data_IF_308287947204
#
_entry.id   IF_308287947204
#
_cell.length_a   1.000
_cell.length_b   1.000
_cell.length_c   1.000
_cell.angle_alpha   90.00
_cell.angle_beta   90.00
_cell.angle_gamma   90.00
#
_symmetry.space_group_name_H-M   'P 1'
#
loop_
_entity.id
_entity.type
_entity.pdbx_description
1 polymer ?
#
# COMPACT_ATOMS: atom_id res chain seq x y z
N UNK A 1 6.11 -21.05 8.81
CA UNK A 1 7.37 -19.99 8.80
C UNK A 1 7.09 -19.55 10.31
N UNK A 2 7.87 -18.53 11.05
CA UNK A 2 7.68 -18.25 11.90
C UNK A 2 7.12 -16.48 11.28
N UNK A 3 6.35 -15.36 12.12
CA UNK A 3 5.74 -14.51 11.29
C UNK A 3 6.94 -13.25 11.53
N UNK A 4 6.93 -12.37 10.60
CA UNK A 4 7.45 -11.40 10.37
C UNK A 4 7.76 -10.18 11.35
N UNK A 5 8.22 -10.06 12.14
CA UNK A 5 7.69 -9.04 13.02
C UNK A 5 8.93 -8.09 13.58
N UNK A 6 9.03 -7.16 13.76
CA UNK A 6 9.88 -6.09 13.80
C UNK A 6 10.47 -5.94 15.47
N UNK A 7 11.86 -5.43 15.86
CA UNK A 7 11.79 -4.79 16.92
C UNK A 7 10.58 -4.07 17.84
N UNK A 8 10.62 -2.78 17.17
CA UNK A 8 9.35 -2.17 17.20
C UNK A 8 8.17 -2.49 17.47
N UNK A 9 7.50 -4.38 16.61
CA UNK A 9 6.57 -4.64 16.50
C UNK A 9 5.64 -4.52 15.42
N UNK A 10 6.32 -3.84 14.67
CA UNK A 10 5.76 -3.80 12.93
C UNK A 10 5.09 -5.46 12.90
N UNK A 11 4.20 -5.91 11.67
CA UNK A 11 4.08 -7.25 11.80
C UNK A 11 3.49 -7.48 9.97
N UNK A 12 3.53 -8.43 10.09
CA UNK A 12 3.36 -9.30 8.87
C UNK A 12 4.41 -8.35 7.16
N UNK A 13 3.88 -8.47 6.41
CA UNK A 13 4.72 -8.28 5.05
C UNK A 13 4.86 -6.80 4.83
N UNK A 14 3.37 -6.20 4.95
CA UNK A 14 3.59 -4.61 4.97
C UNK A 14 3.83 -3.92 6.47
N UNK A 15 4.64 -4.54 6.86
CA UNK A 15 5.37 -4.04 8.53
C UNK A 15 3.96 -3.08 9.39
N UNK A 16 3.42 -3.25 9.25
CA UNK A 16 2.06 -2.27 9.47
C UNK A 16 1.74 -2.55 11.24
N UNK A 17 2.13 -1.59 11.84
CA UNK A 17 2.28 -1.05 13.67
C UNK A 17 0.84 -2.08 14.16
N UNK A 18 0.89 -2.43 15.38
CA UNK A 18 -0.67 -3.27 15.82
C UNK A 18 -2.06 -1.98 15.58
N UNK A 19 -1.86 -0.68 16.06
CA UNK A 19 -2.93 0.22 16.19
C UNK A 19 -3.30 0.82 14.83
N UNK A 20 -2.02 0.60 13.96
CA UNK A 20 -2.81 0.87 12.74
C UNK A 20 -3.61 -0.53 12.41
N UNK A 21 -3.05 -1.43 12.53
CA UNK A 21 -3.65 -2.72 11.93
C UNK A 21 -5.54 -2.59 12.48
N UNK A 22 -5.70 -2.72 13.73
CA UNK A 22 -6.76 -2.37 13.84
C UNK A 22 -7.63 -1.55 14.19
N UNK A 23 -7.06 0.04 13.53
CA UNK A 23 -8.05 0.88 12.65
C UNK A 23 -8.25 0.17 11.18
N UNK A 24 -7.69 -0.35 10.67
CA UNK A 24 -7.96 -0.46 9.10
C UNK A 24 -8.66 -2.28 9.46
N UNK A 25 -8.44 -2.89 10.63
CA UNK A 25 -9.20 -4.37 10.42
C UNK A 25 -10.47 -3.72 10.77
N UNK A 26 -11.11 -3.03 11.46
CA UNK A 26 -12.42 -2.39 11.67
C UNK A 26 -12.98 -1.61 10.58
N UNK A 27 -12.12 -0.80 9.95
CA UNK A 27 -12.81 0.53 8.94
C UNK A 27 -13.01 -0.93 8.01
N UNK A 28 -11.83 -1.93 7.30
CA UNK A 28 -11.97 -2.46 6.44
C UNK A 28 -12.82 -4.16 6.27
N UNK A 29 -13.25 -4.22 7.76
CA UNK A 29 -13.54 -5.90 8.43
C UNK A 29 -12.67 -7.12 7.84
N UNK A 30 -10.98 -6.70 8.52
CA UNK A 30 -10.17 -7.65 8.16
C UNK A 30 -10.37 -8.86 9.08
N UNK A 31 -9.25 -9.83 9.15
CA UNK A 31 -9.47 -10.88 10.15
C UNK A 31 -8.82 -10.52 11.20
N UNK A 32 -8.77 -11.20 12.37
CA UNK A 32 -7.84 -10.49 13.47
C UNK A 32 -6.72 -10.99 13.47
N UNK A 33 -5.78 -11.40 12.58
CA UNK A 33 -4.42 -12.01 12.50
C UNK A 33 -3.71 -11.06 11.69
N UNK A 34 -3.09 -10.14 12.26
CA UNK A 34 -2.14 -9.10 11.40
C UNK A 34 -0.91 -10.05 11.02
N UNK A 35 -0.90 -11.07 10.85
CA UNK A 35 0.12 -11.93 10.20
C UNK A 35 -0.33 -12.39 8.96
N UNK A 36 -1.86 -12.70 8.48
CA UNK A 36 -2.32 -13.10 7.26
C UNK A 36 -2.20 -12.19 6.29
N UNK A 37 -1.14 -12.86 5.25
CA UNK A 37 -0.84 -11.86 4.07
C UNK A 37 -1.42 -11.49 3.11
N UNK A 38 -3.02 -11.55 2.96
CA UNK A 38 -4.04 -11.31 2.71
C UNK A 38 -4.50 -10.00 3.11
N UNK A 39 -4.77 -9.71 4.51
CA UNK A 39 -5.34 -8.65 5.12
C UNK A 39 -3.87 -8.20 5.70
N UNK A 40 -2.90 -8.47 5.75
CA UNK A 40 -1.55 -7.29 5.84
C UNK A 40 -1.79 -6.94 4.59
N UNK A 41 -1.79 -7.05 3.16
CA UNK A 41 -1.37 -6.58 2.12
C UNK A 41 -2.62 -5.44 2.33
N UNK A 42 -4.17 -5.59 2.85
CA UNK A 42 -5.06 -4.86 2.26
C UNK A 42 -5.06 -3.61 3.93
N UNK A 43 -4.67 -4.40 5.22
CA UNK A 43 -4.29 -3.19 5.81
C UNK A 43 -3.35 -1.77 5.41
N UNK A 44 -2.11 -2.68 4.94
CA UNK A 44 -0.78 -1.88 4.72
C UNK A 44 -1.00 -0.98 3.58
N UNK A 45 -1.88 -1.17 2.67
CA UNK A 45 -2.41 -0.32 1.27
C UNK A 45 -3.48 0.44 1.32
N UNK A 46 -4.66 0.10 2.44
CA UNK A 46 -5.50 1.17 2.83
C UNK A 46 -4.91 2.24 3.58
N UNK A 47 -3.95 1.69 4.54
CA UNK A 47 -2.84 3.00 5.01
C UNK A 47 -2.01 3.54 4.34
N UNK A 48 -1.61 3.18 3.26
CA UNK A 48 -0.64 3.29 2.09
C UNK A 48 -1.36 4.80 1.56
N UNK A 49 -3.08 4.62 1.25
CA UNK A 49 -3.61 5.43 0.38
C UNK A 49 -3.98 6.38 1.36
N UNK A 50 -4.29 6.36 2.29
CA UNK A 50 -4.44 7.36 3.59
C UNK A 50 -3.57 7.90 3.93
N UNK A 51 -2.25 8.00 3.91
CA UNK A 51 -1.34 8.54 3.87
C UNK A 51 -0.77 9.63 2.82
N UNK A 52 -1.13 8.97 1.46
CA UNK A 52 -1.18 9.75 0.17
C UNK A 52 -2.15 10.63 -0.05
N UNK A 53 -3.43 10.24 0.36
CA UNK A 53 -4.49 11.83 0.49
C UNK A 53 -4.37 12.40 1.50
N UNK A 54 -3.69 12.37 3.04
CA UNK A 54 -2.76 13.60 3.26
C UNK A 54 -1.65 14.29 3.25
N UNK A 55 -0.62 13.53 2.88
CA UNK A 55 0.73 14.13 2.78
C UNK A 55 1.30 13.70 1.28
N UNK A 56 0.44 13.38 -0.01
CA UNK A 56 0.76 13.48 -0.84
C UNK A 56 2.02 13.01 -1.63
N UNK A 57 2.78 12.95 -2.81
CA UNK A 57 3.67 11.55 -2.99
C UNK A 57 5.35 12.84 -3.16
N UNK A 58 6.35 12.45 -2.47
CA UNK A 58 6.45 11.31 -1.80
C UNK A 58 6.40 11.36 -0.15
N UNK A 59 5.41 12.29 0.42
CA UNK A 59 5.37 12.69 1.85
C UNK A 59 4.70 11.04 2.40
N UNK A 60 3.85 10.32 1.54
CA UNK A 60 3.42 9.19 2.22
C UNK A 60 4.01 8.59 2.86
N UNK A 61 5.53 8.52 2.27
CA UNK A 61 5.82 7.44 2.51
C UNK A 61 6.77 7.40 4.13
N UNK A 62 6.99 8.95 4.47
CA UNK A 62 7.54 9.25 5.58
C UNK A 62 6.67 9.06 6.74
N UNK A 63 5.28 9.45 6.43
CA UNK A 63 4.06 9.15 7.41
C UNK A 63 3.97 8.05 7.52
N UNK A 64 4.29 7.08 6.15
CA UNK A 64 3.76 5.40 6.69
C UNK A 64 4.78 4.92 8.10
N UNK A 65 6.20 5.71 7.25
CA UNK A 65 6.97 4.98 8.21
C UNK A 65 7.15 5.74 10.06
N UNK A 66 7.20 6.71 9.78
CA UNK A 66 7.67 7.49 11.20
C UNK A 66 6.10 7.97 11.99
N UNK A 67 4.84 7.56 11.24
CA UNK A 67 3.26 7.85 11.84
C UNK A 67 3.03 9.46 11.12
N UNK A 68 1.70 9.35 10.95
CA UNK A 68 1.13 11.09 10.34
C UNK A 68 1.40 12.15 11.70
N UNK A 69 1.11 11.44 12.73
CA UNK A 69 1.31 12.61 13.53
C UNK A 69 2.78 13.56 13.65
N UNK A 70 3.82 12.74 13.78
CA UNK A 70 5.07 12.63 13.91
C UNK A 70 5.85 13.89 12.73
N UNK A 71 5.12 12.92 10.82
CA UNK A 71 5.98 13.59 9.93
C UNK A 71 4.78 15.06 10.28
N UNK A 72 3.55 15.32 10.20
CA UNK A 72 2.91 16.47 10.43
C UNK A 72 3.85 17.76 11.10
N UNK A 73 4.24 17.34 12.39
CA UNK A 73 4.85 17.90 13.10
C UNK A 73 5.84 18.30 12.35
N UNK A 74 6.82 17.77 11.75
CA UNK A 74 8.01 17.68 11.05
C UNK A 74 7.77 18.53 9.88
N UNK A 75 6.47 18.78 9.70
CA UNK A 75 6.44 19.79 7.92
C UNK A 75 5.68 20.98 8.88
N UNK A 76 5.34 20.96 9.60
CA UNK A 76 4.37 21.89 10.93
C UNK A 76 5.59 22.75 11.26
N UNK A 77 6.61 22.29 11.94
CA UNK A 77 7.54 22.75 12.98
C UNK A 77 9.00 22.50 12.98
N UNK A 78 9.40 21.67 12.27
CA UNK A 78 10.57 21.18 11.56
C UNK A 78 11.35 20.86 12.99
N UNK A 79 10.53 19.56 13.44
CA UNK A 79 10.95 18.82 14.37
C UNK A 79 11.83 17.48 13.70
N UNK A 80 13.16 17.06 14.08
CA UNK A 80 13.43 16.11 13.39
C UNK A 80 12.87 15.04 13.43
N UNK A 81 13.04 13.84 12.31
CA UNK A 81 12.69 12.75 12.59
C UNK A 81 13.44 11.45 12.56
N UNK A 82 12.86 10.14 12.93
CA UNK A 82 13.73 9.25 13.33
C UNK A 82 15.21 9.10 12.55
N UNK A 83 15.90 8.72 12.73
CA UNK A 83 17.65 8.58 11.94
C UNK A 83 16.88 7.27 10.89
N UNK A 84 16.36 6.17 11.10
CA UNK A 84 15.87 4.93 10.58
C UNK A 84 14.53 5.49 9.30
N UNK A 85 13.93 6.87 9.67
CA UNK A 85 13.10 7.21 8.41
C UNK A 85 13.66 8.06 7.86
N UNK A 86 14.60 8.76 8.22
CA UNK A 86 15.67 9.42 7.10
C UNK A 86 16.45 8.46 6.19
N UNK A 87 17.06 7.48 6.76
CA UNK A 87 17.72 6.91 5.78
C UNK A 87 16.62 5.91 4.98
N UNK A 88 15.36 5.74 5.73
CA UNK A 88 15.06 4.93 4.88
C UNK A 88 13.96 5.96 3.47
N UNK A 89 13.79 7.25 3.25
CA UNK A 89 13.44 8.06 2.36
C UNK A 89 14.71 8.62 2.11
N UNK A 90 15.85 8.67 2.14
CA UNK A 90 17.39 8.43 1.97
C UNK A 90 17.38 7.44 0.19
N UNK A 91 17.26 5.51 0.89
CA UNK A 91 16.91 4.69 0.52
C UNK A 91 15.77 4.99 -1.02
N UNK A 92 14.70 5.71 -0.50
CA UNK A 92 13.40 5.36 -2.00
C UNK A 92 13.74 7.04 -2.83
N UNK A 93 14.63 7.58 -2.54
CA UNK A 93 15.42 8.86 -3.01
C UNK A 93 16.51 8.26 -4.31
N UNK A 94 17.12 7.24 -3.38
CA UNK A 94 18.00 6.47 -3.95
C UNK A 94 17.73 5.69 -5.06
N UNK A 95 16.58 5.55 -4.70
CA UNK A 95 15.90 3.93 -5.84
C UNK A 95 15.06 4.65 -6.94
N UNK A 96 14.83 6.06 -6.95
CA UNK A 96 14.46 6.87 -7.78
C UNK A 96 12.65 7.44 -7.72
N UNK A 97 12.54 7.16 -6.34
CA UNK A 97 11.03 7.71 -5.99
C UNK A 97 11.07 9.22 -5.77
N UNK A 98 10.69 10.03 -6.43
CA UNK A 98 10.72 11.71 -6.69
C UNK A 98 9.54 11.83 -7.18
N UNK A 99 8.56 13.20 -6.58
CA UNK A 99 7.60 13.78 -6.88
C UNK A 99 7.66 14.30 -8.47
N UNK A 100 9.00 14.68 -9.22
CA UNK A 100 9.11 14.17 -10.29
C UNK A 100 8.69 13.53 -10.84
N UNK A 101 8.74 11.94 -10.46
CA UNK A 101 8.63 10.97 -11.38
C UNK A 101 7.20 10.95 -11.62
N UNK A 102 6.44 11.04 -10.31
CA UNK A 102 5.19 11.07 -10.54
C UNK A 102 4.57 12.12 -11.20
N UNK A 103 4.97 13.34 -11.70
CA UNK A 103 4.79 15.08 -12.45
C UNK A 103 5.40 14.98 -13.91
N UNK A 104 6.49 13.73 -13.81
CA UNK A 104 6.95 13.12 -15.53
C UNK A 104 5.69 12.17 -16.30
N UNK A 105 5.11 11.02 -14.86
CA UNK A 105 4.37 9.99 -15.67
C UNK A 105 3.16 10.97 -15.85
N UNK A 106 2.18 11.60 -14.83
CA UNK A 106 1.20 12.10 -15.63
C UNK A 106 1.49 12.91 -16.70
N UNK A 107 2.16 13.98 -16.57
CA UNK A 107 2.84 14.80 -18.14
C UNK A 107 2.27 13.82 -19.11
N UNK A 108 3.23 12.61 -19.24
CA UNK A 108 3.41 12.26 -20.51
C UNK A 108 1.98 10.76 -20.23
N UNK A 109 0.60 10.85 -19.17
CA UNK A 109 -0.54 10.41 -19.50
C UNK A 109 -1.52 11.31 -20.26
N UNK A 110 -1.30 11.00 -21.62
CA UNK A 110 -2.32 11.13 -21.96
C UNK A 110 -3.73 10.13 -22.04
N UNK A 111 -4.80 10.39 -21.23
CA UNK A 111 -5.46 9.03 -20.89
C UNK A 111 -6.50 8.80 -21.86
N UNK A 112 -6.66 8.17 -22.32
CA UNK A 112 -7.74 7.33 -23.20
C UNK A 112 -8.97 7.54 -22.07
N UNK A 113 -9.97 8.11 -22.62
CA UNK A 113 -10.91 8.31 -22.44
C UNK A 113 -11.74 6.80 -21.51
N UNK A 114 -11.74 6.45 -20.62
CA UNK A 114 -12.20 5.76 -19.54
C UNK A 114 -13.58 4.74 -19.89
N UNK A 115 -12.82 3.40 -20.59
CA UNK A 115 -13.78 2.54 -21.01
C UNK A 115 -14.02 1.75 -19.17
N UNK A 116 -15.12 1.41 -19.11
CA UNK A 116 -15.63 1.09 -17.55
C UNK A 116 -15.74 -0.38 -18.01
N UNK A 117 -14.79 -0.46 -17.34
CA UNK A 117 -14.41 -2.22 -17.70
C UNK A 117 -15.28 -2.93 -16.70
N UNK A 118 -15.88 -4.23 -16.98
CA UNK A 118 -17.05 -5.08 -16.07
C UNK A 118 -16.13 -5.38 -14.67
N UNK A 119 -17.06 -5.04 -13.61
CA UNK A 119 -16.80 -5.92 -12.33
C UNK A 119 -16.55 -7.82 -12.25
N UNK A 120 -15.81 -8.14 -12.22
CA UNK A 120 -15.27 -9.06 -11.45
C UNK A 120 -14.02 -9.90 -11.98
N UNK A 121 -13.28 -9.90 -11.00
CA UNK A 121 -12.42 -11.40 -10.56
C UNK A 121 -11.45 -11.17 -9.51
N UNK A 122 -10.69 -11.77 -8.86
CA UNK A 122 -9.73 -11.32 -7.53
C UNK A 122 -8.32 -11.45 -7.40
N UNK A 123 -7.51 -10.26 -6.90
CA UNK A 123 -6.53 -9.86 -6.92
C UNK A 123 -5.14 -11.65 -5.97
N UNK A 124 -5.86 -11.94 -6.17
CA UNK A 124 -5.35 -13.54 -5.66
C UNK A 124 -5.86 -14.76 -6.17
N UNK A 125 -4.24 -15.26 -6.99
CA UNK A 125 -4.43 -16.04 -7.12
C UNK A 125 -4.10 -17.42 -6.78
N UNK A 126 -5.21 -18.25 -6.01
CA UNK A 126 -5.18 -19.66 -5.40
C UNK A 126 -4.26 -20.31 -6.63
N UNK A 127 -3.15 -21.50 -6.62
CA UNK A 127 -3.00 -22.32 -7.41
C UNK A 127 -3.69 -23.54 -6.52
N UNK A 128 -4.48 -24.36 -6.99
CA UNK A 128 -5.10 -25.73 -6.70
C UNK A 128 -5.18 -26.02 -5.56
N UNK A 129 -6.31 -26.58 -5.08
CA UNK A 129 -7.73 -26.58 -5.18
C UNK A 129 -8.72 -26.86 -4.92
N UNK A 130 -9.97 -26.97 -5.24
CA UNK A 130 -11.50 -26.86 -5.00
C UNK A 130 -12.74 -26.63 -4.29
N UNK A 131 -12.87 -25.68 -4.43
CA UNK A 131 -14.43 -25.56 -3.81
C UNK A 131 -15.13 -25.04 -3.17
N UNK A 132 -16.04 -23.60 -3.19
CA UNK A 132 -17.39 -23.28 -3.11
C UNK A 132 -17.67 -22.36 -1.92
N UNK A 133 -17.44 -21.30 -2.25
CA UNK A 133 -18.25 -19.99 -1.40
C UNK A 133 -17.65 -18.73 -1.85
N UNK A 134 -18.40 -18.35 -3.10
CA UNK A 134 -18.07 -16.96 -3.94
C UNK A 134 -18.41 -15.99 -2.13
N UNK A 135 -17.34 -15.10 -2.29
CA UNK A 135 -18.32 -13.89 -1.22
C UNK A 135 -17.28 -12.32 -2.24
N UNK A 136 -18.46 -11.62 -1.71
CA UNK A 136 -18.03 -10.13 -2.38
C UNK A 136 -17.15 -9.24 -2.12
N UNK A 137 -16.53 -8.70 -2.97
CA UNK A 137 -14.93 -8.10 -2.16
C UNK A 137 -13.82 -8.42 -2.87
N UNK A 138 -13.62 -9.22 -3.70
CA UNK A 138 -12.50 -9.61 -4.76
C UNK A 138 -12.43 -8.42 -6.56
N UNK A 139 -11.32 -7.55 -5.63
CA UNK A 139 -10.82 -6.64 -6.93
C UNK A 139 -10.05 -7.66 -7.91
N UNK A 140 -9.75 -7.46 -9.18
CA UNK A 140 -8.96 -8.14 -10.00
C UNK A 140 -8.26 -6.53 -10.66
N UNK A 141 -7.55 -6.95 -11.69
CA UNK A 141 -6.24 -5.95 -12.51
C UNK A 141 -5.90 -7.66 -13.46
N UNK A 142 -6.46 -6.88 -14.76
CA UNK A 142 -5.84 -8.21 -16.15
C UNK A 142 -4.22 -7.34 -16.21
N UNK A 143 -3.22 -8.85 -16.35
CA UNK A 143 -2.29 -8.93 -17.32
C UNK A 143 -3.11 -8.59 -18.49
N UNK A 144 -2.02 -7.60 -19.41
CA UNK A 144 -2.47 -7.07 -20.91
C UNK A 144 -2.26 -8.64 -21.38
N UNK A 145 -3.04 -9.17 -22.28
CA UNK A 145 -2.63 -9.90 -23.47
C UNK A 145 -1.86 -9.26 -24.13
N UNK A 146 -1.05 -9.61 -24.85
CA UNK A 146 -0.19 -9.01 -26.22
C UNK A 146 -0.43 -10.23 -26.98
N UNK A 147 -1.16 -9.66 -27.97
CA UNK A 147 -1.13 -9.81 -29.26
C UNK A 147 -1.37 -11.25 -29.69
N UNK A 148 -2.78 -11.39 -30.56
CA UNK A 148 -3.37 -12.73 -30.96
C UNK A 148 -3.72 -11.96 -32.68
N UNK A 149 -2.57 -12.27 -33.20
CA UNK A 149 -2.84 -12.57 -34.70
C UNK A 149 -2.98 -11.29 -36.00
N UNK A 150 -3.35 -11.71 -37.07
CA UNK A 150 -3.78 -12.45 -38.04
C UNK A 150 -2.44 -13.77 -38.68
#
# INVERSE_FOLDING_TARGET
GRPITSPAGAMGLMQVMPGTYEEMRVEHGLGPNPHDPRDNILAGTAYLSAMYDRFGFPGLFGAYNAGPERYDEHLKRGKPLPEETVEYLDQLKAAGVSAADIEAFESQSVAPKAQIAPLGRSLFFIHDGVHSGVRNGDLFVPLGKDGAQP
#
